data_IF_606507546470
#
_entry.id   IF_606507546470
#
_cell.length_a   1.000
_cell.length_b   1.000
_cell.length_c   1.000
_cell.angle_alpha   90.00
_cell.angle_beta   90.00
_cell.angle_gamma   90.00
#
_symmetry.space_group_name_H-M   'P 1'
#
loop_
_entity.id
_entity.type
_entity.pdbx_description
1 polymer ?
#
# COMPACT_ATOMS: atom_id res chain seq x y z
N UNK A 1 15.67 -3.73 10.61
CA UNK A 1 14.97 -5.02 11.36
C UNK A 1 14.40 -3.72 12.60
N UNK A 2 15.58 -3.30 13.59
CA UNK A 2 15.78 -3.10 14.93
C UNK A 2 14.50 -1.73 14.86
N UNK A 3 14.67 -0.38 13.77
CA UNK A 3 13.29 0.38 14.16
C UNK A 3 11.82 -0.05 14.00
N UNK A 4 11.56 -1.03 13.16
CA UNK A 4 10.06 -1.81 12.85
C UNK A 4 9.92 -2.03 14.97
N UNK A 5 10.95 -2.92 15.13
CA UNK A 5 10.66 -3.49 16.73
C UNK A 5 10.76 -2.40 17.54
N UNK A 6 11.30 -1.10 17.47
CA UNK A 6 11.50 -0.23 18.82
C UNK A 6 10.44 0.06 19.83
N UNK A 7 9.69 0.32 18.97
CA UNK A 7 7.98 0.47 18.94
C UNK A 7 7.51 -0.30 20.54
N UNK A 8 7.92 -1.94 20.32
CA UNK A 8 7.43 -3.14 20.67
C UNK A 8 8.47 -3.94 22.05
N UNK A 9 10.27 -3.21 22.04
CA UNK A 9 11.18 -3.24 22.84
C UNK A 9 10.46 -3.13 24.19
N UNK A 10 10.00 -1.51 24.19
CA UNK A 10 9.67 -1.37 25.85
C UNK A 10 8.49 -1.65 26.56
N UNK A 11 7.91 -2.08 25.86
CA UNK A 11 6.08 -2.40 25.92
C UNK A 11 5.31 -3.39 24.48
N UNK A 12 4.34 -4.62 24.89
CA UNK A 12 3.45 -4.94 24.23
C UNK A 12 2.33 -4.08 23.99
N UNK A 13 2.24 -2.84 24.40
CA UNK A 13 0.61 -2.15 24.12
C UNK A 13 0.88 -1.69 23.40
N UNK A 14 1.83 -1.31 22.14
CA UNK A 14 1.42 -0.51 20.66
C UNK A 14 0.95 -2.22 19.79
N UNK A 15 1.35 -2.79 20.10
CA UNK A 15 0.97 -4.53 19.75
C UNK A 15 -0.47 -4.79 19.77
N UNK A 16 -0.77 -4.80 21.12
CA UNK A 16 -1.97 -4.74 21.34
C UNK A 16 -3.24 -3.67 20.67
N UNK A 17 -2.54 -2.24 20.62
CA UNK A 17 -3.57 -1.19 20.15
C UNK A 17 -3.61 -1.58 18.47
N UNK A 18 -2.24 -2.42 17.54
CA UNK A 18 -3.01 -2.30 16.31
C UNK A 18 -4.16 -3.59 16.17
N UNK A 19 -3.73 -4.70 16.71
CA UNK A 19 -4.92 -5.57 17.50
C UNK A 19 -6.55 -5.47 17.66
N UNK A 20 -6.59 -4.56 18.54
CA UNK A 20 -7.70 -3.82 19.13
C UNK A 20 -8.17 -2.58 17.66
N UNK A 21 -7.46 -2.48 17.17
CA UNK A 21 -7.77 -1.46 15.93
C UNK A 21 -8.26 -2.24 14.83
N UNK A 22 -7.64 -3.31 14.54
CA UNK A 22 -7.80 -4.66 13.41
C UNK A 22 -9.15 -5.20 13.71
N UNK A 23 -9.60 -5.20 14.97
CA UNK A 23 -10.86 -5.95 15.14
C UNK A 23 -12.07 -5.10 15.64
N UNK A 24 -11.86 -3.73 15.64
CA UNK A 24 -12.83 -2.79 15.75
C UNK A 24 -12.85 -2.19 13.98
N UNK A 25 -12.27 -2.44 13.51
CA UNK A 25 -12.46 -1.86 11.76
C UNK A 25 -13.50 -2.42 11.20
N UNK A 26 -14.20 -1.74 10.89
CA UNK A 26 -14.99 -1.68 9.63
C UNK A 26 -14.77 -1.99 8.43
N UNK A 27 -14.54 -3.17 8.04
CA UNK A 27 -13.26 -3.66 6.41
C UNK A 27 -14.42 -2.73 5.50
N UNK A 28 -15.19 -3.54 5.36
CA UNK A 28 -16.86 -2.89 4.39
C UNK A 28 -16.68 -0.85 4.33
N UNK A 29 -17.05 -0.65 5.16
CA UNK A 29 -17.44 0.79 5.44
C UNK A 29 -16.04 1.26 4.82
N UNK A 30 -15.18 1.03 5.38
CA UNK A 30 -13.76 1.82 5.36
C UNK A 30 -13.33 1.18 4.07
N UNK A 31 -13.22 0.71 3.35
CA UNK A 31 -12.70 0.22 2.08
C UNK A 31 -13.33 0.80 1.04
N UNK A 32 -15.11 1.45 0.89
CA UNK A 32 -16.03 1.68 0.50
C UNK A 32 -15.91 3.00 0.40
N UNK A 33 -15.38 3.64 1.62
CA UNK A 33 -15.25 5.31 1.77
C UNK A 33 -13.64 5.65 1.16
N UNK A 34 -12.65 4.77 1.35
CA UNK A 34 -11.12 4.95 0.62
C UNK A 34 -11.63 5.30 -0.56
N UNK A 35 -12.52 4.00 -1.37
CA UNK A 35 -12.41 3.93 -3.40
C UNK A 35 -13.27 4.78 -3.33
N UNK A 36 -14.48 5.67 -2.98
CA UNK A 36 -15.11 6.74 -3.03
C UNK A 36 -14.31 7.96 -2.65
N UNK A 37 -13.71 7.88 -2.14
CA UNK A 37 -12.90 8.77 -1.90
C UNK A 37 -11.47 9.00 -2.75
N UNK A 38 -10.92 7.92 -3.60
CA UNK A 38 -9.97 8.15 -4.29
C UNK A 38 -10.62 8.70 -6.22
N UNK A 39 -11.91 7.71 -5.70
CA UNK A 39 -12.39 7.97 -7.05
C UNK A 39 -12.80 9.71 -7.23
N UNK A 40 -13.24 9.99 -6.08
CA UNK A 40 -13.44 11.55 -6.26
C UNK A 40 -12.45 12.80 -6.35
N UNK A 41 -11.11 12.24 -5.60
CA UNK A 41 -10.30 13.21 -5.05
C UNK A 41 -9.43 14.24 -6.25
N UNK A 42 -9.79 14.13 -7.52
CA UNK A 42 -9.52 15.29 -8.58
C UNK A 42 -8.04 15.11 -8.94
N UNK A 43 -7.38 14.41 -8.37
CA UNK A 43 -5.67 13.53 -8.69
C UNK A 43 -5.58 12.76 -9.45
N UNK A 44 -4.48 12.34 -9.88
CA UNK A 44 -4.21 11.77 -10.51
C UNK A 44 -3.41 10.23 -9.62
N UNK A 45 -4.11 9.49 -9.15
CA UNK A 45 -3.54 8.72 -8.14
C UNK A 45 -2.74 7.27 -8.84
N UNK A 46 -1.73 6.91 -8.27
CA UNK A 46 -0.85 5.56 -8.88
C UNK A 46 -0.92 4.67 -8.16
N UNK A 47 -1.08 3.42 -7.91
CA UNK A 47 -0.84 2.91 -7.16
C UNK A 47 0.25 1.68 -7.70
N UNK A 48 0.99 1.78 -6.42
CA UNK A 48 2.54 0.57 -6.75
C UNK A 48 2.92 -0.19 -5.63
N UNK A 49 2.77 -1.59 -6.33
CA UNK A 49 3.09 -3.35 -5.36
C UNK A 49 3.59 -3.59 -5.60
N UNK A 50 3.66 -4.65 -4.93
CA UNK A 50 4.97 -5.79 -5.25
C UNK A 50 4.44 -6.93 -5.64
N UNK A 51 5.11 -7.04 -7.22
CA UNK A 51 4.71 -8.44 -7.98
C UNK A 51 4.54 -9.65 -7.07
N UNK A 52 5.44 -9.76 -6.52
CA UNK A 52 5.61 -11.11 -5.36
C UNK A 52 4.75 -10.90 -4.30
N UNK A 53 3.98 -10.13 -4.20
CA UNK A 53 3.16 -10.08 -2.86
C UNK A 53 2.60 -11.73 -2.47
N UNK A 54 2.53 -12.00 -1.61
CA UNK A 54 1.91 -13.08 -1.25
C UNK A 54 0.65 -13.61 -0.41
N UNK A 55 0.68 -12.38 -0.15
CA UNK A 55 -0.77 -11.53 0.65
C UNK A 55 -1.64 -11.57 -0.21
N UNK A 56 -1.53 -10.40 -0.96
CA UNK A 56 -2.48 -9.82 -2.09
C UNK A 56 -1.85 -9.73 -3.81
N UNK A 57 -2.29 -10.77 -4.27
CA UNK A 57 -1.23 -10.72 -5.39
C UNK A 57 -1.62 -9.72 -6.46
N UNK A 58 -0.55 -9.22 -6.62
CA UNK A 58 -0.51 -8.02 -8.00
C UNK A 58 -1.62 -8.06 -9.09
N UNK A 59 -2.14 -9.11 -9.48
CA UNK A 59 -3.20 -9.15 -10.28
C UNK A 59 -4.57 -8.96 -9.62
N UNK A 60 -4.99 -9.01 -8.35
CA UNK A 60 -6.06 -8.25 -7.60
C UNK A 60 -5.62 -6.72 -7.57
N UNK A 61 -4.87 -6.47 -7.29
CA UNK A 61 -4.39 -4.42 -6.47
C UNK A 61 -4.70 -4.27 -8.28
N UNK A 62 -4.14 -4.66 -9.20
CA UNK A 62 -4.72 -4.56 -10.99
C UNK A 62 -5.62 -4.47 -11.30
N UNK A 63 -6.42 -5.81 -11.09
CA UNK A 63 -7.83 -5.37 -10.88
C UNK A 63 -9.03 -4.16 -10.42
N UNK A 64 -8.57 -3.72 -9.56
CA UNK A 64 -8.92 -3.10 -8.55
C UNK A 64 -8.76 -1.82 -8.77
N UNK A 65 -7.74 -1.42 -9.30
CA UNK A 65 -7.29 -0.48 -9.76
C UNK A 65 -7.74 -0.26 -11.37
N UNK A 66 -7.87 -1.05 -12.02
CA UNK A 66 -8.75 -0.76 -13.33
C UNK A 66 -10.72 -0.78 -13.08
N UNK A 67 -10.95 -1.40 -12.05
CA UNK A 67 -12.21 -0.91 -11.61
C UNK A 67 -12.69 0.82 -10.69
N UNK A 68 -11.78 0.75 -10.34
CA UNK A 68 -11.26 2.76 -9.61
C UNK A 68 -11.02 3.67 -10.94
N UNK A 69 -10.51 3.20 -11.89
CA UNK A 69 -9.98 4.07 -12.66
C UNK A 69 -8.55 4.56 -12.90
N UNK A 70 -8.02 4.09 -11.32
CA UNK A 70 -6.68 4.44 -11.20
C UNK A 70 -5.44 3.38 -11.92
N UNK A 71 -4.21 4.45 -12.32
CA UNK A 71 -2.65 4.05 -12.33
C UNK A 71 -2.16 2.69 -11.75
N UNK A 72 -1.91 1.66 -12.50
CA UNK A 72 -1.28 0.49 -11.69
C UNK A 72 0.43 0.47 -12.07
N UNK A 73 1.34 0.20 -11.33
CA UNK A 73 2.46 0.53 -11.44
C UNK A 73 3.51 -0.78 -10.65
N UNK A 74 3.27 -2.22 -10.99
CA UNK A 74 4.38 -3.21 -10.26
C UNK A 74 5.37 -2.63 -9.90
N UNK A 75 6.64 -2.81 -9.16
CA UNK A 75 7.36 -2.97 -8.29
C UNK A 75 7.98 -4.33 -8.86
N UNK A 76 9.01 -4.15 -9.92
CA UNK A 76 9.30 -5.26 -10.86
C UNK A 76 10.52 -6.08 -9.92
N UNK A 77 10.52 -6.91 -10.21
CA UNK A 77 11.52 -8.42 -9.75
C UNK A 77 10.71 -8.56 -8.56
N UNK A 78 11.61 -9.20 -7.41
CA UNK A 78 10.69 -9.94 -6.59
C UNK A 78 10.38 -9.49 -5.41
N UNK A 79 9.55 -8.36 -5.42
CA UNK A 79 8.98 -6.99 -4.58
C UNK A 79 8.00 -7.98 -4.08
N UNK A 80 8.30 -8.10 -3.04
CA UNK A 80 6.87 -8.58 -1.75
C UNK A 80 5.98 -7.25 -1.25
N UNK A 81 4.88 -7.81 0.14
CA UNK A 81 4.15 -6.99 0.86
C UNK A 81 5.04 -5.47 1.20
N UNK A 82 6.23 -5.20 1.56
CA UNK A 82 6.69 -4.16 1.79
C UNK A 82 7.71 -3.50 0.77
N UNK A 83 7.28 -3.63 -0.38
CA UNK A 83 7.98 -3.04 -1.68
C UNK A 83 9.08 -1.94 -1.32
N UNK A 84 8.60 -0.72 -1.04
CA UNK A 84 9.50 0.45 0.02
C UNK A 84 10.18 0.14 0.61
N UNK A 85 10.59 -0.91 1.36
CA UNK A 85 11.68 -1.47 2.40
C UNK A 85 12.83 -2.52 1.64
N UNK A 86 11.90 -3.49 1.36
CA UNK A 86 13.16 -4.33 0.44
C UNK A 86 13.41 -3.70 -1.00
N UNK A 87 12.64 -2.89 -1.57
CA UNK A 87 13.09 -2.56 -3.32
C UNK A 87 12.69 -1.40 -3.37
N UNK A 88 13.41 -0.24 -1.84
CA UNK A 88 13.19 1.16 -2.20
C UNK A 88 13.39 1.58 -3.49
N UNK A 89 14.52 0.86 -4.55
CA UNK A 89 15.14 1.91 -5.61
C UNK A 89 13.88 1.56 -6.31
N UNK A 90 13.65 0.26 -6.80
CA UNK A 90 12.86 -0.32 -7.45
C UNK A 90 11.23 0.11 -7.31
N UNK A 91 11.18 0.67 -6.53
CA UNK A 91 9.97 1.37 -5.53
C UNK A 91 9.54 2.89 -6.38
N UNK A 92 10.80 3.24 -5.77
CA UNK A 92 10.97 4.50 -6.35
C UNK A 92 10.87 4.85 -8.10
N UNK A 93 11.56 4.00 -8.54
CA UNK A 93 11.34 4.01 -10.12
C UNK A 93 10.40 3.88 -10.49
N UNK A 94 9.24 2.85 -9.76
CA UNK A 94 7.51 2.83 -10.04
C UNK A 94 7.46 4.00 -10.01
N UNK A 95 7.21 4.67 -9.03
CA UNK A 95 6.67 5.96 -8.83
C UNK A 95 6.94 7.61 -9.66
N UNK A 96 8.31 7.24 -9.78
CA UNK A 96 9.19 8.48 -10.35
C UNK A 96 8.22 9.41 -11.48
N UNK A 97 8.19 8.61 -12.52
CA UNK A 97 7.93 9.14 -13.86
C UNK A 97 6.27 9.89 -13.40
N UNK A 98 5.61 9.72 -12.29
CA UNK A 98 4.33 10.56 -11.56
C UNK A 98 4.53 11.38 -10.32
N UNK A 99 5.60 11.31 -10.18
CA UNK A 99 6.37 12.22 -8.60
C UNK A 99 7.15 14.04 -10.40
N UNK A 100 7.66 13.61 -11.21
CA UNK A 100 8.11 14.53 -12.14
C UNK A 100 7.20 14.69 -13.15
N UNK A 101 5.93 14.65 -13.32
CA UNK A 101 4.98 15.05 -14.57
C UNK A 101 4.18 15.69 -13.81
N UNK A 102 4.62 16.00 -12.59
CA UNK A 102 3.23 16.79 -11.63
C UNK A 102 3.65 18.18 -11.35
N UNK A 103 4.91 18.76 -11.94
CA UNK A 103 5.84 19.85 -12.22
C UNK A 103 6.21 20.58 -13.22
#
# INVERSE_FOLDING_TARGET
ADRYREPFLESMMPGLAVEDAVKRCDWDRTLASTYAKLQQAGVDVVVSWGAEDKYLPAADAEGTCKALGLKFEPVRGKAGFMPQVDYAESALAAIRPYLIAAS
#
